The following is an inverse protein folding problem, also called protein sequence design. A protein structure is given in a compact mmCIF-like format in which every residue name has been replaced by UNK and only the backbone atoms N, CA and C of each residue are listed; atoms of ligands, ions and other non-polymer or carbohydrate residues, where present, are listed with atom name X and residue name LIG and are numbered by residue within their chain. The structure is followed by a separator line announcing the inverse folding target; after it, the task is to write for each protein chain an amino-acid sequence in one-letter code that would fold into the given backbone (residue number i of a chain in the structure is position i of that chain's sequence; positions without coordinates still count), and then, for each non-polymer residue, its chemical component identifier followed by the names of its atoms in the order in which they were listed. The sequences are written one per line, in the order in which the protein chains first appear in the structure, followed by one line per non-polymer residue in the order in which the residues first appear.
data_IF_285165014485
#
_entry.id   IF_285165014485
#
_cell.length_a   1.000
_cell.length_b   1.000
_cell.length_c   1.000
_cell.angle_alpha   90.00
_cell.angle_beta   90.00
_cell.angle_gamma   90.00
#
_symmetry.space_group_name_H-M   'P 1'
#
loop_
_entity.id
_entity.type
_entity.pdbx_description
1 polymer ?
#
# COMPACT_ATOMS: atom_id res chain seq x y z
N UNK A 1 11.57 14.00 5.53
CA UNK A 1 10.84 13.75 4.15
C UNK A 1 11.50 12.38 3.93
N UNK A 2 10.55 11.02 3.94
CA UNK A 2 11.13 9.70 3.34
C UNK A 2 11.69 9.48 1.76
N UNK A 3 12.49 9.00 1.71
CA UNK A 3 12.63 8.54 0.12
C UNK A 3 12.84 7.03 0.40
N UNK A 4 12.41 6.11 -0.92
CA UNK A 4 12.18 5.04 -1.06
C UNK A 4 13.17 4.80 -2.40
N UNK A 5 14.02 3.70 -2.31
CA UNK A 5 14.83 3.47 -3.64
C UNK A 5 13.87 2.75 -4.55
N UNK A 6 13.58 3.16 -5.62
CA UNK A 6 12.59 2.77 -6.81
C UNK A 6 13.27 1.36 -7.42
N UNK A 7 14.27 0.93 -7.42
CA UNK A 7 14.63 -0.36 -6.95
C UNK A 7 14.57 -1.65 -5.96
N UNK A 8 13.81 -0.96 -5.47
CA UNK A 8 12.85 -2.30 -4.02
C UNK A 8 11.83 -3.00 -4.42
N UNK A 9 11.81 -2.48 -5.61
CA UNK A 9 10.47 -3.35 -6.49
C UNK A 9 10.73 -3.61 -7.72
N UNK A 10 10.59 -4.48 -8.08
CA UNK A 10 9.96 -5.27 -9.52
C UNK A 10 9.63 -4.91 -10.46
N UNK A 11 9.10 -3.55 -11.25
CA UNK A 11 8.44 -2.89 -12.32
C UNK A 11 7.05 -3.06 -11.78
N UNK A 12 6.01 -3.76 -11.18
CA UNK A 12 5.06 -3.69 -10.20
C UNK A 12 4.19 -2.67 -9.68
N UNK A 13 3.73 -2.20 -10.56
CA UNK A 13 2.28 -0.77 -9.94
C UNK A 13 1.93 -1.40 -8.73
N UNK A 14 1.57 -0.32 -7.75
CA UNK A 14 0.85 -0.73 -6.23
C UNK A 14 -0.61 -1.06 -6.63
N UNK A 15 -1.52 -1.26 -8.09
CA UNK A 15 -2.51 -1.42 -8.07
C UNK A 15 -2.26 -3.29 -8.41
N UNK A 16 -0.78 -3.81 -9.17
CA UNK A 16 -0.56 -5.56 -9.22
C UNK A 16 -0.29 -5.83 -7.64
N UNK A 17 0.37 -5.26 -7.17
CA UNK A 17 0.80 -5.67 -5.82
C UNK A 17 -0.09 -5.70 -5.02
N UNK A 18 -1.20 -5.30 -5.07
CA UNK A 18 -2.56 -5.21 -4.13
C UNK A 18 -3.48 -6.09 -4.80
N UNK A 19 -3.22 -6.19 -5.98
CA UNK A 19 -4.52 -7.58 -6.89
C UNK A 19 -3.94 -9.16 -6.50
N UNK A 20 -2.09 -8.99 -5.94
CA UNK A 20 -1.56 -10.23 -5.62
C UNK A 20 -1.39 -10.59 -4.34
N UNK A 21 -1.91 -9.56 -3.31
CA UNK A 21 -2.31 -9.76 -1.80
C UNK A 21 -3.93 -10.09 -1.66
N UNK A 22 -4.86 -9.70 -2.63
CA UNK A 22 -6.06 -10.11 -2.75
C UNK A 22 -6.32 -11.84 -3.01
N UNK A 23 -5.26 -12.15 -4.01
CA UNK A 23 -5.31 -13.57 -4.69
C UNK A 23 -4.39 -14.54 -3.55
N UNK A 24 -3.49 -13.80 -2.80
CA UNK A 24 -3.01 -14.55 -1.74
C UNK A 24 -3.61 -14.66 -1.12
N UNK A 25 -5.25 -13.90 -0.50
CA UNK A 25 -5.94 -14.21 0.76
C UNK A 25 -6.91 -15.24 0.14
N UNK A 26 -7.21 -15.28 -1.42
CA UNK A 26 -7.79 -16.39 -1.62
C UNK A 26 -7.15 -17.55 -1.54
N UNK A 27 -6.15 -18.04 -1.70
CA UNK A 27 -4.78 -18.76 -1.74
C UNK A 27 -4.69 -19.22 0.09
N UNK A 28 -4.32 -18.14 0.32
CA UNK A 28 -4.82 -18.70 2.10
C UNK A 28 -5.85 -19.27 2.43
N UNK A 29 -7.17 -19.56 2.36
CA UNK A 29 -8.40 -19.53 2.46
C UNK A 29 -8.35 -20.94 2.13
N UNK A 30 -8.42 -21.07 0.92
CA UNK A 30 -8.30 -22.59 0.11
C UNK A 30 -6.80 -23.81 0.52
N UNK A 31 -5.75 -23.19 1.77
CA UNK A 31 -5.10 -24.00 1.80
C UNK A 31 -5.52 -25.30 3.09
N UNK A 32 -4.56 -25.79 2.63
CA UNK A 32 -5.17 -27.52 3.23
C UNK A 32 -4.27 -27.84 4.47
N UNK A 33 -3.23 -26.73 4.81
CA UNK A 33 -2.20 -26.87 6.07
C UNK A 33 -2.40 -25.63 7.15
N UNK A 34 -2.15 -25.62 8.12
CA UNK A 34 -2.12 -24.57 9.23
C UNK A 34 -1.02 -24.00 8.56
N UNK A 35 0.48 -24.18 8.43
CA UNK A 35 1.63 -24.18 7.81
C UNK A 35 1.10 -22.96 6.69
N UNK A 36 0.95 -23.59 5.24
CA UNK A 36 0.41 -23.27 4.06
C UNK A 36 -0.54 -21.88 4.34
N UNK A 37 -1.43 -21.74 5.08
CA UNK A 37 -2.13 -20.83 5.51
C UNK A 37 -1.64 -19.85 6.04
N UNK A 38 -0.85 -19.95 7.14
CA UNK A 38 0.21 -18.95 7.59
C UNK A 38 0.96 -18.23 6.83
N UNK A 39 1.69 -18.99 6.04
CA UNK A 39 2.52 -18.86 5.23
C UNK A 39 2.19 -17.15 3.99
N UNK A 40 0.67 -18.33 3.60
CA UNK A 40 0.23 -17.86 2.37
C UNK A 40 -0.28 -16.16 2.93
N UNK A 41 -0.79 -16.44 4.22
CA UNK A 41 -1.27 -15.37 4.77
C UNK A 41 -0.60 -14.06 4.55
N UNK A 42 0.30 -14.31 5.39
CA UNK A 42 1.55 -13.43 6.05
C UNK A 42 2.00 -12.69 4.36
N UNK A 43 2.15 -13.73 3.37
CA UNK A 43 2.59 -13.19 2.25
C UNK A 43 1.96 -12.19 1.21
N UNK A 44 0.30 -12.16 1.72
CA UNK A 44 -0.58 -11.11 1.00
C UNK A 44 -0.14 -10.27 2.00
N UNK A 45 -0.24 -10.07 3.34
CA UNK A 45 -0.23 -9.07 3.86
C UNK A 45 0.90 -7.76 3.57
N UNK A 46 2.03 -9.06 3.00
CA UNK A 46 3.49 -8.28 2.86
C UNK A 46 3.10 -7.28 1.41
N UNK A 47 2.31 -8.11 0.25
CA UNK A 47 2.12 -7.49 -0.64
C UNK A 47 1.25 -6.07 -0.94
N UNK A 48 0.38 -6.35 0.31
CA UNK A 48 -0.13 -5.09 0.85
C UNK A 48 0.60 -3.80 1.33
N UNK A 49 1.22 -3.98 2.30
CA UNK A 49 2.07 -3.26 3.00
C UNK A 49 2.85 -2.76 1.33
N UNK A 50 3.69 -3.87 0.50
CA UNK A 50 4.50 -3.09 -0.37
C UNK A 50 3.38 -2.33 -1.84
N UNK A 51 2.21 -2.15 -2.10
CA UNK A 51 1.19 -1.61 -2.84
C UNK A 51 1.33 -0.36 -2.32
N UNK A 52 0.82 -0.08 -0.54
CA UNK A 52 1.30 1.20 0.33
C UNK A 52 2.63 1.75 0.04
N UNK A 53 3.39 0.76 0.10
CA UNK A 53 4.64 1.60 -0.54
C UNK A 53 5.24 1.89 -1.08
N UNK A 54 4.99 1.08 -2.73
CA UNK A 54 4.63 1.46 -3.85
C UNK A 54 4.19 3.29 -4.66
N UNK A 55 2.88 3.46 -3.81
CA UNK A 55 1.95 4.73 -4.06
C UNK A 55 2.24 5.80 -3.42
N UNK A 56 3.14 5.54 -2.30
CA UNK A 56 3.44 7.21 -1.24
C UNK A 56 5.31 7.16 -1.45
N UNK A 57 5.59 6.07 -2.21
CA UNK A 57 7.77 6.08 -2.11
C UNK A 57 7.71 7.56 -3.44
N UNK A 58 8.24 8.75 -2.85
CA UNK A 58 9.17 8.88 -3.81
C UNK A 58 10.28 8.49 -4.42
N UNK A 59 10.62 8.58 -5.43
CA UNK A 59 12.02 7.93 -6.29
C UNK A 59 12.86 8.82 -6.07
N UNK A 60 14.14 9.32 -5.30
CA UNK A 60 15.20 10.16 -5.47
C UNK A 60 16.73 9.42 -5.30
N UNK A 61 16.93 9.99 -5.94
CA UNK A 61 18.68 9.72 -6.50
C UNK A 61 19.39 9.82 -5.20
N UNK A 62 20.31 8.62 -4.64
CA UNK A 62 21.09 8.74 -3.80
C UNK A 62 20.87 9.19 -2.47
N UNK A 63 21.25 8.15 -1.66
CA UNK A 63 21.39 7.83 0.08
C UNK A 63 21.24 6.73 0.41
N UNK A 64 22.44 5.94 1.78
CA UNK A 64 23.16 5.01 2.33
C UNK A 64 22.11 5.55 3.67
N UNK A 65 21.82 4.49 4.09
CA UNK A 65 20.98 4.23 5.26
C UNK A 65 19.44 3.94 5.30
N UNK A 66 19.63 2.45 4.60
CA UNK A 66 18.34 1.71 3.99
C UNK A 66 17.09 1.94 5.33
N UNK A 67 15.70 1.84 5.28
CA UNK A 67 14.73 0.70 5.94
C UNK A 67 15.20 -1.00 5.52
N UNK A 68 15.54 -1.78 5.82
CA UNK A 68 16.11 -3.06 5.93
C UNK A 68 14.38 -3.94 5.46
N UNK A 69 13.43 -3.40 5.60
CA UNK A 69 12.52 -4.51 5.52
C UNK A 69 11.13 -3.89 4.73
N UNK A 70 10.50 -4.07 4.10
CA UNK A 70 8.70 -3.66 3.68
C UNK A 70 8.14 -2.96 5.01
N UNK A 71 7.90 -3.72 6.36
CA UNK A 71 7.30 -3.32 7.73
C UNK A 71 7.78 -1.76 7.79
N UNK A 72 10.00 -1.76 7.91
CA UNK A 72 10.06 -0.67 8.48
C UNK A 72 9.60 0.50 7.50
N UNK A 73 10.13 0.55 5.96
CA UNK A 73 9.44 0.96 4.94
C UNK A 73 7.88 1.73 4.89
N UNK A 74 6.69 0.86 5.34
CA UNK A 74 5.53 0.69 5.49
C UNK A 74 5.37 2.59 6.92
N UNK A 75 6.47 1.46 8.20
CA UNK A 75 5.62 2.63 9.02
C UNK A 75 6.28 4.17 8.98
N UNK A 76 7.29 4.18 7.68
CA UNK A 76 7.70 5.86 7.40
C UNK A 76 7.11 6.89 6.67
N UNK A 77 6.23 5.69 5.67
CA UNK A 77 5.62 6.26 4.73
C UNK A 77 3.73 6.38 4.61
N UNK A 78 3.46 5.66 6.25
CA UNK A 78 2.18 5.36 6.32
C UNK A 78 2.33 4.93 7.89
N UNK A 79 2.79 6.12 8.69
CA UNK A 79 2.44 6.01 10.04
C UNK A 79 1.24 5.67 11.10
N UNK A 80 0.05 5.85 9.92
CA UNK A 80 -1.11 5.31 10.78
C UNK A 80 -1.23 3.79 10.87
N UNK A 81 -0.26 3.36 9.81
CA UNK A 81 -0.26 1.35 9.69
C UNK A 81 1.05 1.07 10.38
N UNK A 82 1.73 2.06 11.25
CA UNK A 82 2.54 1.26 12.72
C UNK A 82 2.63 0.02 13.33
N UNK A 83 1.21 0.08 14.10
CA UNK A 83 0.84 -1.10 14.67
C UNK A 83 1.02 -2.56 13.76
N UNK A 84 -0.15 -2.40 12.78
CA UNK A 84 0.02 -3.64 11.97
C UNK A 84 1.63 -3.52 11.31
N UNK A 85 2.11 -2.70 10.80
CA UNK A 85 3.58 -3.06 10.62
C UNK A 85 4.55 -3.50 11.62
N UNK A 86 4.28 -3.45 13.04
CA UNK A 86 4.98 -3.96 13.91
C UNK A 86 4.63 -5.24 14.42
N UNK A 87 3.12 -5.65 13.97
CA UNK A 87 2.54 -6.88 14.18
C UNK A 87 2.97 -8.01 13.55
N UNK A 88 3.08 -7.56 12.03
CA UNK A 88 3.38 -8.15 11.22
C UNK A 88 4.78 -8.39 10.83
N UNK A 89 5.75 -7.88 11.57
CA UNK A 89 7.43 -8.09 11.39
C UNK A 89 7.71 -8.84 12.90
N UNK A 90 6.61 -9.03 13.48
CA UNK A 90 7.17 -10.07 14.69
C UNK A 90 6.42 -11.34 14.68
N UNK A 91 5.42 -11.43 12.92
CA UNK A 91 5.66 -12.80 12.92
C UNK A 91 6.63 -13.56 11.72
N UNK A 92 6.84 -12.75 10.86
CA UNK A 92 7.90 -13.15 10.27
C UNK A 92 9.00 -14.14 10.35
N UNK A 93 9.61 -14.21 11.70
CA UNK A 93 10.57 -15.38 11.76
C UNK A 93 9.74 -16.76 11.81
N UNK A 94 7.95 -16.35 12.47
CA UNK A 94 7.32 -17.60 12.35
C UNK A 94 7.05 -18.32 11.21
N UNK A 95 6.69 -17.25 9.87
CA UNK A 95 6.25 -17.59 8.48
C UNK A 95 7.53 -18.15 7.94
N UNK A 96 8.74 -17.13 8.41
CA UNK A 96 9.30 -18.33 7.55
C UNK A 96 9.63 -20.02 7.43
N UNK A 97 9.55 -20.20 9.46
CA UNK A 97 9.49 -21.55 9.56
C UNK A 97 8.73 -22.21 9.00
N UNK A 98 7.36 -21.64 8.73
CA UNK A 98 5.93 -22.68 8.26
C UNK A 98 5.93 -22.40 6.88
N UNK A 99 6.67 -21.66 6.23
CA UNK A 99 7.21 -21.54 4.21
C UNK A 99 8.18 -23.15 4.06
N UNK A 100 9.02 -23.17 4.95
CA UNK A 100 9.67 -24.17 5.25
C UNK A 100 8.87 -25.28 5.35
N UNK A 101 7.22 -25.59 5.47
CA UNK A 101 7.05 -26.81 5.62
C UNK A 101 7.41 -27.62 6.98
N UNK A 102 7.89 -26.97 8.08
CA UNK A 102 7.99 -27.55 9.13
C UNK A 102 6.91 -27.52 10.07
N UNK A 103 6.54 -29.25 10.89
CA UNK A 103 5.10 -30.13 10.92
C UNK A 103 4.99 -28.85 12.19
N UNK A 104 4.00 -28.47 12.97
CA UNK A 104 3.50 -28.31 13.76
C UNK A 104 3.94 -26.61 13.81
N UNK A 105 4.49 -26.06 13.02
CA UNK A 105 5.54 -24.63 13.07
C UNK A 105 4.45 -23.31 13.56
N UNK A 106 3.48 -23.73 13.40
CA UNK A 106 2.14 -22.62 13.64
C UNK A 106 0.60 -23.79 13.88
N UNK A 107 -0.21 -23.08 15.02
CA UNK A 107 -1.02 -23.91 15.42
C UNK A 107 -2.52 -23.62 14.18
N UNK A 108 -3.44 -24.32 14.43
CA UNK A 108 -4.44 -23.79 13.84
C UNK A 108 -4.92 -22.90 14.44
N UNK A 109 -5.11 -22.28 15.55
CA UNK A 109 -5.69 -21.11 15.81
C UNK A 109 -4.81 -19.70 15.45
N UNK A 110 -3.35 -19.89 15.68
CA UNK A 110 -2.55 -18.61 15.02
C UNK A 110 -2.71 -18.74 13.62
N UNK A 111 -3.26 -19.83 12.77
CA UNK A 111 -3.41 -19.92 11.57
C UNK A 111 -4.28 -18.69 10.73
N UNK A 112 -5.39 -19.11 11.88
CA UNK A 112 -6.85 -18.06 11.82
C UNK A 112 -6.54 -17.07 12.33
N UNK A 113 -6.09 -16.83 12.93
CA UNK A 113 -6.00 -15.22 14.01
C UNK A 113 -5.08 -14.58 12.74
N UNK A 114 -4.34 -14.78 11.71
CA UNK A 114 -3.62 -13.97 11.14
C UNK A 114 -4.04 -14.11 9.98
N UNK A 115 -5.21 -14.63 9.70
CA UNK A 115 -6.18 -15.03 8.18
C UNK A 115 -6.65 -13.81 8.65
N UNK A 116 -7.49 -13.49 9.78
CA UNK A 116 -8.38 -12.50 9.82
C UNK A 116 -7.69 -11.43 10.13
N UNK A 117 -6.12 -11.12 10.83
CA UNK A 117 -5.47 -10.06 10.95
C UNK A 117 -5.51 -9.38 9.39
N UNK A 118 -4.48 -10.98 8.47
CA UNK A 118 -4.19 -10.28 7.36
C UNK A 118 -5.54 -9.40 6.37
N UNK A 119 -7.32 -10.10 6.67
CA UNK A 119 -8.26 -9.56 5.71
C UNK A 119 -8.23 -8.19 6.29
N UNK A 120 -8.49 -7.76 7.57
CA UNK A 120 -8.11 -6.87 8.32
C UNK A 120 -7.54 -5.90 7.19
N UNK A 121 -6.14 -5.93 7.10
CA UNK A 121 -5.34 -5.12 7.11
C UNK A 121 -5.64 -4.75 5.60
N UNK A 122 -5.19 -5.73 4.88
CA UNK A 122 -5.65 -5.69 3.47
C UNK A 122 -6.93 -4.97 2.96
N UNK A 123 -8.40 -5.11 3.86
CA UNK A 123 -9.07 -4.24 3.33
C UNK A 123 -8.62 -2.53 3.79
N UNK A 124 -8.50 -2.24 5.06
CA UNK A 124 -8.05 -0.93 5.62
C UNK A 124 -6.91 -0.75 4.44
N UNK A 125 -5.79 -0.95 3.79
CA UNK A 125 -4.57 -1.16 2.45
C UNK A 125 -5.65 -0.43 1.26
N UNK A 126 -6.90 -1.01 1.33
CA UNK A 126 -7.90 -0.99 -0.15
C UNK A 126 -8.37 0.53 -0.08
N UNK A 127 -8.96 0.97 0.96
CA UNK A 127 -9.21 2.12 1.75
C UNK A 127 -8.21 3.00 1.56
N UNK A 128 -6.88 3.08 2.11
CA UNK A 128 -5.89 3.69 1.53
C UNK A 128 -5.80 4.19 0.47
N UNK A 129 -5.63 3.40 -0.36
CA UNK A 129 -5.04 2.85 -2.05
C UNK A 129 -6.12 3.76 -2.45
N UNK A 130 -7.51 3.80 -2.23
CA UNK A 130 -8.71 4.41 -3.18
C UNK A 130 -8.86 5.84 -2.80
N UNK A 131 -8.22 6.52 -1.46
CA UNK A 131 -7.89 7.61 -1.61
C UNK A 131 -6.92 8.52 -2.17
N UNK A 132 -5.57 7.70 -1.91
CA UNK A 132 -4.45 7.85 -2.76
C UNK A 132 -5.08 8.30 -4.50
N UNK A 133 -5.43 7.70 -5.19
CA UNK A 133 -6.17 7.72 -6.59
C UNK A 133 -7.06 8.78 -6.69
N UNK A 134 -7.53 8.99 -5.48
CA UNK A 134 -8.50 10.28 -5.89
C UNK A 134 -7.82 11.45 -5.98
N UNK A 135 -7.03 11.16 -4.75
CA UNK A 135 -6.24 12.69 -5.00
C UNK A 135 -4.97 12.70 -5.93
N UNK A 136 -4.58 11.82 -6.84
CA UNK A 136 -4.03 11.50 -7.85
C UNK A 136 -4.45 12.19 -9.44
N UNK A 137 -5.74 11.48 -10.05
CA UNK A 137 -6.76 11.81 -10.67
C UNK A 137 -7.59 13.20 -10.42
N UNK A 138 -7.21 13.49 -9.93
CA UNK A 138 -7.65 15.45 -9.80
C UNK A 138 -6.70 16.40 -10.71
N UNK A 139 -7.39 16.87 -12.20
CA UNK A 139 -6.47 17.59 -12.69
C UNK A 139 -7.13 19.19 -12.43
N UNK A 140 -6.90 19.71 -11.72
CA UNK A 140 -7.31 21.45 -12.23
C UNK A 140 -8.64 21.99 -12.50
N UNK A 141 -9.78 22.40 -11.69
CA UNK A 141 -10.51 22.66 -11.83
C UNK A 141 -11.27 23.83 -10.48
N UNK A 142 -9.93 24.57 -10.87
CA UNK A 142 -9.70 26.17 -10.14
C UNK A 142 -9.07 27.23 -10.64
N UNK A 143 -9.21 27.94 -11.92
CA UNK A 143 -8.97 28.50 -12.85
C UNK A 143 -9.27 28.83 -13.91
N UNK A 144 -10.90 28.94 -14.25
CA UNK A 144 -11.66 29.98 -14.99
C UNK A 144 -12.89 30.42 -14.71
N UNK A 145 -12.66 31.66 -13.92
CA UNK A 145 -13.64 32.80 -13.84
C UNK A 145 -12.55 33.74 -13.06
N UNK A 146 -12.42 34.62 -14.28
CA UNK A 146 -12.53 36.37 -14.11
C UNK A 146 -11.90 36.53 -15.03
N UNK A 147 -12.66 36.90 -16.38
CA UNK A 147 -12.17 37.63 -17.31
C UNK A 147 -12.99 38.72 -17.37
N UNK A 148 -11.84 40.19 -17.54
CA UNK A 148 -12.67 41.32 -17.19
C UNK A 148 -13.18 41.65 -18.65
N UNK A 149 -14.37 41.68 -18.81
CA UNK A 149 -15.79 42.17 -20.17
C UNK A 149 -15.13 43.77 -19.83
N UNK A 150 -14.16 44.29 -20.79
CA UNK A 150 -14.17 45.36 -21.09
C UNK A 150 -15.41 45.84 -21.81
N UNK A 151 -16.21 46.74 -21.00
CA UNK A 151 -17.28 47.39 -21.60
C UNK A 151 -16.77 49.00 -22.46
N UNK A 152 -16.64 48.42 -23.61
CA UNK A 152 -16.67 49.65 -24.86
C UNK A 152 -18.21 50.60 -24.83
N UNK A 153 -18.03 51.90 -24.06
CA UNK A 153 -18.98 53.05 -24.04
C UNK A 153 -18.86 53.52 -25.20
N UNK A 154 -19.64 53.27 -26.30
CA UNK A 154 -19.69 54.15 -27.46
C UNK A 154 -19.29 56.03 -27.37
N UNK A 155 -19.12 56.42 -28.31
CA UNK A 155 -18.98 57.95 -28.63
C UNK A 155 -20.29 58.13 -29.06
N UNK A 156 -21.24 59.65 -29.47
CA UNK A 156 -21.37 60.47 -30.41
C UNK A 156 -20.98 61.52 -29.87
N UNK A 157 -20.56 62.24 -30.86
CA UNK A 157 -21.35 63.89 -31.40
C UNK A 157 -20.35 64.07 -32.77
N UNK A 158 -22.12 64.34 -33.62
CA UNK A 158 -21.67 64.98 -34.83
C UNK A 158 -22.93 66.53 -34.72
N UNK A 159 -22.56 67.50 -35.20
CA UNK A 159 -23.09 68.77 -35.10
C UNK A 159 -21.82 69.89 -34.90
#
# INVERSE_FOLDING_TARGET
MLTIPAHAFPQRTPLELFALARRGLAEAAAATTDEERYATAHLAALRAAAAVVAARARPAPGGRGRPTSVWGLLTLVAPELSDWAAQFAAGARRRAIAEAGVPGAVTHQESERLMVEAERFVAIVADALALTHRSTVAPQQRSAATGPLRSAVALPRAA
#
